data_IF_191287052347
#
_entry.id   IF_191287052347
#
_cell.length_a   1.000
_cell.length_b   1.000
_cell.length_c   1.000
_cell.angle_alpha   90.00
_cell.angle_beta   90.00
_cell.angle_gamma   90.00
#
_symmetry.space_group_name_H-M   'P 1'
#
loop_
_entity.id
_entity.type
_entity.pdbx_description
1 polymer ?
#
# COMPACT_ATOMS: atom_id res chain seq x y z
N UNK A 1 -33.96 6.02 -15.82
CA UNK A 1 -33.66 5.25 -17.19
C UNK A 1 -31.96 4.80 -17.08
N UNK A 2 -31.14 4.56 -16.37
CA UNK A 2 -30.13 4.90 -16.14
C UNK A 2 -29.01 3.61 -17.08
N UNK A 3 -28.19 4.20 -17.97
CA UNK A 3 -27.83 3.26 -18.70
C UNK A 3 -26.74 2.41 -17.84
N UNK A 4 -27.13 1.26 -17.76
CA UNK A 4 -25.55 0.29 -16.97
C UNK A 4 -24.60 0.37 -17.93
N UNK A 5 -23.66 1.08 -18.07
CA UNK A 5 -22.41 0.84 -18.57
C UNK A 5 -21.57 -0.13 -18.11
N UNK A 6 -21.77 -1.04 -19.72
CA UNK A 6 -20.56 -2.52 -19.67
C UNK A 6 -19.33 -2.44 -19.46
N UNK A 7 -18.93 -2.64 -17.94
CA UNK A 7 -17.66 -3.10 -17.58
C UNK A 7 -17.12 -4.14 -18.68
N UNK A 8 -15.83 -3.64 -19.28
CA UNK A 8 -14.88 -4.09 -20.72
C UNK A 8 -14.44 -5.36 -19.46
N UNK A 9 -14.55 -6.48 -19.69
CA UNK A 9 -13.74 -7.73 -19.29
C UNK A 9 -12.55 -7.55 -19.85
N UNK A 10 -11.47 -6.93 -19.76
CA UNK A 10 -10.29 -7.18 -20.02
C UNK A 10 -9.63 -8.73 -19.89
N UNK A 11 -9.54 -9.09 -21.52
CA UNK A 11 -9.39 -10.86 -21.99
C UNK A 11 -7.70 -11.03 -21.58
N UNK A 12 -7.83 -12.45 -21.70
CA UNK A 12 -6.30 -12.72 -21.31
C UNK A 12 -4.97 -12.80 -22.38
N UNK A 13 -4.73 -11.02 -22.64
CA UNK A 13 -3.49 -10.69 -23.40
C UNK A 13 -2.24 -11.26 -22.04
N UNK A 14 -1.01 -11.42 -23.04
CA UNK A 14 0.50 -11.71 -22.70
C UNK A 14 1.04 -11.10 -21.18
N UNK A 15 1.06 -11.57 -20.36
CA UNK A 15 0.84 -10.28 -19.00
C UNK A 15 1.99 -9.54 -19.91
N UNK A 16 1.30 -8.13 -18.99
CA UNK A 16 2.28 -6.65 -19.14
C UNK A 16 3.54 -6.89 -18.91
N UNK A 17 4.41 -6.25 -19.31
CA UNK A 17 5.68 -5.81 -19.40
C UNK A 17 5.98 -5.25 -17.78
N UNK A 18 7.01 -5.42 -17.12
CA UNK A 18 7.35 -4.98 -15.48
C UNK A 18 7.45 -3.11 -16.25
N UNK A 19 7.66 -2.88 -17.25
CA UNK A 19 8.09 -1.34 -17.90
C UNK A 19 6.14 -0.45 -17.94
N UNK A 20 5.83 -1.69 -18.58
CA UNK A 20 3.90 -1.57 -18.48
C UNK A 20 3.51 -1.14 -17.31
N UNK A 21 3.51 -1.97 -16.28
CA UNK A 21 3.09 -2.34 -15.20
C UNK A 21 3.14 -1.00 -14.29
N UNK A 22 5.13 -0.90 -14.59
CA UNK A 22 5.14 0.25 -13.71
C UNK A 22 4.46 2.09 -14.65
N UNK A 23 4.88 1.84 -15.12
CA UNK A 23 4.04 2.91 -16.46
C UNK A 23 2.15 3.66 -15.38
N UNK A 24 1.75 2.03 -15.59
CA UNK A 24 0.46 1.73 -15.19
C UNK A 24 0.46 2.04 -13.56
N UNK A 25 1.75 1.73 -12.18
CA UNK A 25 1.48 2.03 -10.76
C UNK A 25 1.38 4.09 -11.14
N UNK A 26 2.31 4.16 -12.29
CA UNK A 26 2.40 6.00 -11.86
C UNK A 26 1.12 6.25 -12.70
N UNK A 27 0.13 6.16 -14.11
CA UNK A 27 -1.32 6.65 -14.18
C UNK A 27 -1.58 6.49 -13.02
N UNK A 28 -2.12 5.19 -12.49
CA UNK A 28 -2.88 5.18 -10.95
C UNK A 28 -2.55 6.48 -10.15
N UNK A 29 -1.41 6.56 -9.75
CA UNK A 29 -1.21 7.64 -8.62
C UNK A 29 -1.49 9.04 -9.11
N UNK A 30 -1.25 9.32 -10.68
CA UNK A 30 -2.06 10.32 -11.82
C UNK A 30 -3.33 10.66 -11.29
N UNK A 31 -4.04 9.71 -11.22
CA UNK A 31 -5.46 9.54 -11.12
C UNK A 31 -6.25 9.76 -9.55
N UNK A 32 -5.29 9.60 -8.67
CA UNK A 32 -5.03 9.98 -7.36
C UNK A 32 -4.80 11.17 -6.56
N UNK A 33 -4.29 12.07 -7.75
CA UNK A 33 -3.66 13.43 -7.78
C UNK A 33 -2.35 13.75 -7.74
N UNK A 34 -1.72 13.13 -7.70
CA UNK A 34 0.07 12.91 -8.04
C UNK A 34 0.53 13.69 -8.99
N UNK A 35 1.62 14.54 -9.17
CA UNK A 35 2.07 14.57 -10.29
C UNK A 35 3.53 14.00 -10.80
N UNK A 36 3.39 13.58 -11.74
CA UNK A 36 4.67 13.10 -12.01
C UNK A 36 5.49 13.72 -12.75
N UNK A 37 6.81 14.91 -12.06
CA UNK A 37 7.66 15.73 -12.61
C UNK A 37 9.32 15.53 -12.60
N UNK A 38 9.72 16.10 -13.71
CA UNK A 38 11.24 16.06 -13.77
C UNK A 38 12.27 16.11 -12.64
N UNK A 39 13.50 15.89 -12.50
CA UNK A 39 14.05 16.04 -11.46
C UNK A 39 14.41 17.81 -11.28
N UNK A 40 14.72 18.72 -12.54
CA UNK A 40 14.29 20.08 -12.17
C UNK A 40 13.18 20.82 -11.51
N UNK A 41 12.04 20.59 -11.87
CA UNK A 41 10.72 20.86 -11.69
C UNK A 41 10.72 20.32 -9.94
N UNK A 42 11.59 18.95 -9.63
CA UNK A 42 11.28 18.88 -8.06
C UNK A 42 11.90 19.68 -7.24
N UNK A 43 13.06 19.68 -7.71
CA UNK A 43 13.87 20.79 -6.80
C UNK A 43 13.81 22.25 -6.81
N UNK A 44 12.90 22.64 -7.79
CA UNK A 44 12.69 23.93 -7.87
C UNK A 44 10.85 23.72 -6.92
N UNK A 45 10.41 23.08 -7.04
CA UNK A 45 8.14 23.43 -6.23
C UNK A 45 8.77 22.81 -4.64
N UNK A 46 9.74 23.18 -4.04
CA UNK A 46 9.34 22.83 -2.32
C UNK A 46 8.23 22.89 -1.93
N UNK A 47 7.02 23.63 -2.25
CA UNK A 47 5.84 23.84 -1.51
C UNK A 47 4.64 23.04 -1.91
N UNK A 48 4.69 22.14 -2.92
CA UNK A 48 3.80 21.21 -3.38
C UNK A 48 3.72 19.89 -2.69
N UNK A 49 2.86 19.67 -2.12
CA UNK A 49 2.36 17.96 -1.91
C UNK A 49 2.17 17.39 -3.08
N UNK A 50 2.26 15.91 -3.08
CA UNK A 50 1.51 14.79 -3.94
C UNK A 50 2.73 15.25 -5.29
N UNK A 51 4.32 15.29 -5.10
CA UNK A 51 4.96 15.05 -6.59
C UNK A 51 6.13 13.60 -6.03
N UNK A 52 5.69 13.20 -7.45
CA UNK A 52 6.95 11.89 -7.84
C UNK A 52 7.71 12.62 -8.56
N UNK A 53 9.48 12.26 -8.30
CA UNK A 53 10.69 12.34 -9.31
C UNK A 53 10.89 10.99 -10.04
N UNK A 54 10.53 10.44 -11.30
CA UNK A 54 11.01 8.83 -11.84
C UNK A 54 13.14 9.58 -12.12
N UNK A 55 13.99 8.69 -11.99
CA UNK A 55 15.09 9.61 -12.36
C UNK A 55 15.48 9.67 -14.16
N UNK A 56 16.36 10.64 -14.32
CA UNK A 56 16.10 11.23 -15.98
C UNK A 56 16.26 10.01 -16.55
N UNK A 57 17.10 8.79 -16.16
CA UNK A 57 17.82 7.60 -17.27
C UNK A 57 16.76 6.64 -17.05
N UNK A 58 15.42 6.64 -16.29
CA UNK A 58 14.59 5.52 -16.28
C UNK A 58 14.33 4.67 -17.51
N UNK A 59 14.40 4.95 -18.62
CA UNK A 59 14.63 3.76 -19.80
C UNK A 59 16.21 2.65 -20.04
N UNK A 60 17.03 3.20 -19.33
CA UNK A 60 18.46 2.10 -18.51
C UNK A 60 18.29 1.34 -17.58
N UNK A 61 17.11 1.59 -16.94
CA UNK A 61 16.59 0.55 -15.87
C UNK A 61 15.88 -1.03 -16.55
N UNK A 62 15.51 -0.52 -17.55
CA UNK A 62 14.39 -1.51 -18.52
C UNK A 62 15.12 -2.04 -19.73
N UNK A 63 14.69 -3.24 -20.00
CA UNK A 63 15.57 -3.74 -20.89
C UNK A 63 14.67 -3.74 -21.83
N UNK A 64 15.17 -3.50 -23.78
CA UNK A 64 14.37 -3.65 -24.26
C UNK A 64 13.07 -4.67 -24.63
N UNK A 65 13.34 -5.31 -24.01
CA UNK A 65 11.61 -6.24 -23.65
C UNK A 65 10.94 -5.29 -22.21
N UNK A 66 10.92 -4.77 -21.61
CA UNK A 66 10.51 -3.87 -20.63
C UNK A 66 11.04 -4.50 -19.50
N UNK A 67 11.38 -5.50 -19.19
CA UNK A 67 12.11 -6.05 -17.68
C UNK A 67 13.44 -5.25 -17.47
N UNK A 68 12.87 -4.90 -15.59
CA UNK A 68 13.11 -4.30 -14.90
C UNK A 68 14.35 -4.90 -14.56
N UNK A 69 16.00 -4.41 -14.83
CA UNK A 69 17.18 -4.93 -14.67
C UNK A 69 18.07 -4.35 -13.60
N UNK A 70 17.76 -3.04 -13.14
CA UNK A 70 18.37 -2.33 -11.93
C UNK A 70 17.13 -1.72 -11.24
N UNK A 71 16.93 -1.43 -10.21
CA UNK A 71 16.24 -0.70 -9.38
C UNK A 71 16.24 0.77 -9.20
N UNK A 72 15.09 1.37 -9.45
CA UNK A 72 14.80 3.00 -9.61
C UNK A 72 14.38 3.58 -8.18
N UNK A 73 15.27 4.37 -8.17
CA UNK A 73 14.86 5.23 -7.51
C UNK A 73 13.90 6.09 -7.56
N UNK A 74 12.60 6.47 -7.17
CA UNK A 74 11.36 7.82 -7.01
C UNK A 74 11.74 8.50 -5.73
N UNK A 75 11.77 9.76 -6.07
CA UNK A 75 12.13 10.90 -5.23
C UNK A 75 9.99 11.27 -4.96
N UNK A 76 9.78 11.58 -3.95
CA UNK A 76 8.50 11.73 -3.86
C UNK A 76 8.20 13.02 -2.58
N UNK A 77 7.51 13.57 -2.73
CA UNK A 77 7.06 14.89 -1.64
C UNK A 77 5.95 15.15 -1.07
N UNK A 78 5.40 15.06 0.13
CA UNK A 78 4.26 14.89 0.37
C UNK A 78 3.60 14.04 0.21
N UNK A 79 2.59 13.71 0.85
CA UNK A 79 1.72 12.06 0.58
C UNK A 79 2.42 10.87 1.65
N UNK A 80 1.73 10.11 1.51
CA UNK A 80 2.12 9.00 2.34
C UNK A 80 3.01 7.92 1.44
N UNK A 81 3.90 7.87 1.97
CA UNK A 81 4.97 6.53 1.44
C UNK A 81 4.11 5.09 1.04
N UNK A 82 3.32 4.45 1.91
CA UNK A 82 2.60 3.71 1.96
C UNK A 82 1.60 3.29 0.82
N UNK A 83 1.12 4.45 0.86
CA UNK A 83 -0.07 5.08 -0.66
C UNK A 83 1.28 4.84 -1.93
N UNK A 84 2.00 4.84 -1.84
CA UNK A 84 3.02 4.55 -3.23
C UNK A 84 3.32 3.27 -3.05
N UNK A 85 3.85 2.84 -2.39
CA UNK A 85 3.44 1.20 -2.13
C UNK A 85 2.79 0.37 -2.28
N UNK A 86 1.37 0.85 -2.25
CA UNK A 86 0.45 -0.42 -2.38
C UNK A 86 0.04 -0.23 -3.33
N UNK A 87 0.25 1.31 -4.60
CA UNK A 87 -0.31 1.41 -5.87
C UNK A 87 0.75 0.78 -6.85
N UNK A 88 2.35 0.28 -6.34
CA UNK A 88 3.42 -0.32 -6.87
C UNK A 88 3.00 -2.07 -7.27
N UNK A 89 2.49 -2.29 -5.72
CA UNK A 89 2.11 -3.60 -5.46
C UNK A 89 0.66 -4.30 -5.98
N UNK A 90 -0.20 -3.17 -6.45
CA UNK A 90 -1.39 -3.53 -7.26
C UNK A 90 -0.72 -4.03 -8.78
N UNK A 91 0.78 -3.40 -9.25
CA UNK A 91 0.72 -3.89 -10.29
C UNK A 91 2.07 -4.91 -10.18
N UNK A 92 2.06 -5.50 -9.07
CA UNK A 92 3.05 -6.92 -8.90
C UNK A 92 4.27 -6.09 -8.86
N UNK A 93 4.84 -5.18 -8.44
CA UNK A 93 6.20 -4.34 -8.21
C UNK A 93 6.46 -4.10 -6.82
N UNK A 94 7.22 -4.38 -6.15
CA UNK A 94 8.00 -4.61 -4.99
C UNK A 94 8.46 -2.43 -5.08
N UNK A 95 8.22 -2.12 -4.34
CA UNK A 95 8.58 -0.86 -3.93
C UNK A 95 9.26 -0.85 -2.21
N UNK A 96 10.45 -0.67 -2.12
CA UNK A 96 11.16 -0.45 -1.44
C UNK A 96 10.87 0.71 -0.47
N UNK A 97 10.21 1.15 0.88
CA UNK A 97 10.41 2.18 1.96
C UNK A 97 11.45 2.19 2.82
N UNK A 98 11.99 3.02 3.13
CA UNK A 98 13.45 3.30 3.83
C UNK A 98 12.79 3.67 5.12
N UNK A 99 12.84 3.00 6.44
CA UNK A 99 12.71 3.10 7.79
C UNK A 99 11.38 2.94 8.21
N UNK A 100 10.47 1.95 7.13
CA UNK A 100 9.58 1.44 7.64
C UNK A 100 9.57 -0.01 7.97
N UNK A 101 9.15 -0.14 9.62
CA UNK A 101 9.19 -1.16 10.35
C UNK A 101 10.65 -1.39 11.14
N UNK A 102 11.22 -0.50 10.69
CA UNK A 102 12.85 -0.08 11.38
C UNK A 102 12.45 0.33 13.21
N UNK A 103 10.95 0.67 13.38
CA UNK A 103 10.96 1.59 14.87
C UNK A 103 11.08 0.45 15.75
N UNK A 104 11.81 -0.79 15.64
CA UNK A 104 11.67 -2.05 16.71
C UNK A 104 12.85 -1.28 17.85
N UNK A 105 13.81 -0.20 17.34
CA UNK A 105 14.44 0.69 18.44
C UNK A 105 13.92 1.89 19.33
N UNK A 106 12.81 2.34 18.82
CA UNK A 106 11.47 3.11 20.01
C UNK A 106 10.68 2.31 20.89
N UNK A 107 10.79 0.71 20.52
CA UNK A 107 10.10 -0.16 21.40
C UNK A 107 10.29 0.00 22.92
N UNK A 108 11.57 -0.20 22.80
CA UNK A 108 11.99 -0.11 24.77
C UNK A 108 11.85 1.66 25.19
N UNK A 109 12.05 2.62 24.52
CA UNK A 109 11.71 3.86 24.55
C UNK A 109 9.95 4.05 25.22
N UNK A 110 9.46 3.16 24.57
CA UNK A 110 7.82 3.23 24.35
C UNK A 110 7.68 2.59 25.90
N UNK A 111 7.88 1.59 26.01
CA UNK A 111 7.79 0.66 27.69
C UNK A 111 8.44 1.42 28.97
N UNK A 112 9.05 2.45 28.73
CA UNK A 112 9.33 3.49 29.95
C UNK A 112 8.25 4.39 30.00
N UNK A 113 7.42 5.18 29.11
CA UNK A 113 6.36 5.75 29.56
C UNK A 113 5.39 6.14 30.10
N UNK A 114 4.90 6.66 30.52
CA UNK A 114 3.52 6.25 31.04
C UNK A 114 2.05 6.35 30.02
N UNK A 115 1.14 6.38 30.96
CA UNK A 115 0.23 5.99 30.59
C UNK A 115 -0.31 7.63 29.23
N UNK A 116 -0.80 8.36 30.08
CA UNK A 116 -0.49 9.87 29.70
C UNK A 116 0.04 10.46 28.50
N UNK A 117 1.92 9.90 28.36
CA UNK A 117 2.74 10.33 27.60
C UNK A 117 2.94 9.55 26.72
N UNK A 118 2.56 8.20 26.68
CA UNK A 118 2.09 7.04 25.25
C UNK A 118 0.72 7.75 24.80
N UNK A 119 -0.15 8.50 25.73
CA UNK A 119 -1.56 8.43 24.99
C UNK A 119 -1.21 10.20 24.20
N UNK A 120 -0.20 11.29 24.76
CA UNK A 120 0.05 12.12 23.79
C UNK A 120 0.90 12.28 22.91
N UNK A 121 1.72 11.13 22.61
CA UNK A 121 2.63 10.46 21.55
C UNK A 121 1.72 10.16 20.10
N UNK A 122 0.90 9.38 20.74
CA UNK A 122 -0.18 8.86 19.71
C UNK A 122 -1.22 9.47 19.38
N UNK A 123 -1.55 10.25 19.93
CA UNK A 123 -2.89 12.07 19.65
C UNK A 123 -1.56 12.42 18.76
N UNK A 124 -0.36 12.57 19.02
CA UNK A 124 0.82 13.51 18.01
C UNK A 124 0.91 13.06 16.46
N UNK A 125 1.17 11.40 16.97
CA UNK A 125 1.19 10.64 15.67
C UNK A 125 0.16 10.86 15.27
N UNK A 126 -1.30 10.36 14.84
CA UNK A 126 -2.50 10.78 14.34
C UNK A 126 -2.79 11.90 13.87
N UNK A 127 -2.14 13.26 14.47
CA UNK A 127 -2.40 14.45 13.96
C UNK A 127 -1.28 14.61 12.94
N UNK A 128 -0.05 14.04 13.07
CA UNK A 128 0.81 14.00 11.59
C UNK A 128 0.86 13.24 10.82
N UNK A 129 0.07 12.33 10.99
CA UNK A 129 -1.00 11.57 9.70
C UNK A 129 -1.70 11.84 8.79
N UNK A 130 -2.82 12.74 9.55
CA UNK A 130 -3.98 13.23 9.22
C UNK A 130 -3.64 14.60 8.58
N UNK A 131 -2.64 14.94 8.86
CA UNK A 131 -1.91 16.68 8.22
C UNK A 131 -1.36 15.88 7.05
N UNK A 132 -0.51 15.10 6.99
CA UNK A 132 -0.05 14.62 5.58
C UNK A 132 -0.92 13.96 4.52
N UNK A 133 -2.20 13.57 5.06
CA UNK A 133 -3.15 13.33 4.01
C UNK A 133 -3.85 14.10 3.89
N UNK A 134 -4.10 15.17 4.47
CA UNK A 134 -4.46 16.52 4.07
C UNK A 134 -3.55 17.45 3.43
N UNK A 135 -2.37 17.16 3.53
CA UNK A 135 -1.34 17.95 3.10
C UNK A 135 -1.04 19.45 3.99
N UNK A 136 -1.61 19.45 5.22
CA UNK A 136 -1.48 20.51 5.84
C UNK A 136 0.08 20.48 6.47
N UNK A 137 0.49 19.71 6.60
CA UNK A 137 2.07 19.62 7.18
C UNK A 137 2.93 20.95 5.97
N UNK A 138 4.13 21.04 6.76
CA UNK A 138 5.37 21.38 5.23
C UNK A 138 5.51 19.91 4.87
N UNK A 139 5.46 19.13 3.34
CA UNK A 139 5.90 18.16 3.05
C UNK A 139 7.33 17.60 3.11
N UNK A 140 7.16 16.20 3.42
CA UNK A 140 8.03 15.63 3.77
C UNK A 140 8.48 15.02 2.03
N UNK A 141 10.12 15.09 2.44
CA UNK A 141 10.35 14.08 1.10
C UNK A 141 11.70 13.14 1.28
N UNK A 142 11.33 12.25 0.14
CA UNK A 142 12.57 11.12 0.33
C UNK A 142 12.38 10.12 -0.73
N UNK A 143 12.76 9.26 -0.78
CA UNK A 143 13.05 8.19 -1.67
C UNK A 143 12.14 6.94 -1.19
N UNK A 144 11.42 6.52 -2.57
CA UNK A 144 11.05 5.35 -2.52
C UNK A 144 11.88 4.08 -3.97
N UNK A 145 12.38 2.63 -3.77
CA UNK A 145 13.08 2.15 -4.56
C UNK A 145 12.52 1.00 -5.19
N UNK A 146 11.92 1.05 -6.50
CA UNK A 146 11.13 -0.78 -7.21
C UNK A 146 12.05 -1.16 -7.42
N UNK A 147 12.25 -2.36 -6.69
CA UNK A 147 13.17 -3.45 -6.60
C UNK A 147 13.13 -4.10 -7.92
N UNK A 148 14.36 -4.74 -8.63
CA UNK A 148 14.54 -5.34 -10.01
C UNK A 148 14.60 -7.04 -9.75
N UNK A 149 14.65 -7.60 -10.41
CA UNK A 149 14.71 -9.10 -10.50
C UNK A 149 12.87 -9.93 -10.57
N UNK A 150 13.27 -11.20 -10.65
CA UNK A 150 12.29 -11.58 -11.36
C UNK A 150 11.02 -13.26 -10.25
N UNK A 151 12.18 -13.10 -9.10
CA UNK A 151 11.49 -13.51 -8.31
C UNK A 151 11.26 -12.58 -6.69
N UNK A 152 11.03 -11.30 -6.89
CA UNK A 152 10.76 -10.24 -6.18
C UNK A 152 9.16 -10.31 -5.55
N UNK A 153 8.48 -11.10 -5.12
CA UNK A 153 6.94 -11.20 -4.37
C UNK A 153 6.97 -10.99 -3.02
N UNK A 154 6.30 -9.79 -2.64
CA UNK A 154 6.52 -9.25 -1.24
C UNK A 154 5.13 -9.64 -0.94
N UNK A 155 4.58 -9.85 0.62
CA UNK A 155 3.59 -10.03 0.85
C UNK A 155 2.20 -8.83 0.75
N UNK A 156 3.01 -8.30 0.56
CA UNK A 156 1.99 -6.85 0.04
C UNK A 156 1.49 -7.22 -1.31
N UNK A 157 2.43 -7.36 -1.90
CA UNK A 157 2.09 -7.96 -3.88
C UNK A 157 1.05 -8.96 -3.64
N UNK A 158 1.15 -9.98 -2.91
CA UNK A 158 0.45 -10.72 -2.66
C UNK A 158 -1.47 -10.38 -1.92
N UNK A 159 -1.42 -9.71 -1.17
CA UNK A 159 -2.42 -9.50 -0.67
C UNK A 159 -2.93 -8.54 -1.31
N UNK A 160 -2.57 -7.37 -1.79
CA UNK A 160 -3.00 -6.29 -2.98
C UNK A 160 -3.63 -7.40 -4.52
N UNK A 161 -3.06 -8.23 -4.67
CA UNK A 161 -3.34 -8.94 -5.71
C UNK A 161 -4.49 -9.99 -5.43
N UNK A 162 -4.79 -10.33 -3.64
CA UNK A 162 -6.07 -10.76 -3.38
C UNK A 162 -7.53 -9.68 -3.29
N UNK A 163 -6.67 -8.88 -2.79
CA UNK A 163 -8.00 -7.55 -2.75
C UNK A 163 -8.57 -7.50 -4.20
N UNK A 164 -7.69 -7.25 -5.67
CA UNK A 164 -8.11 -7.34 -6.64
C UNK A 164 -9.02 -8.61 -7.48
N UNK A 165 -8.24 -9.79 -7.05
CA UNK A 165 -9.88 -10.64 -7.13
C UNK A 165 -10.93 -10.81 -6.14
N UNK A 166 -10.87 -9.78 -4.70
CA UNK A 166 -12.14 -9.57 -4.47
C UNK A 166 -12.63 -8.43 -5.05
N UNK A 167 -12.12 -7.16 -6.27
CA UNK A 167 -13.01 -6.43 -6.23
C UNK A 167 -13.34 -7.06 -7.61
N UNK A 168 -13.18 -8.07 -8.54
CA UNK A 168 -13.96 -8.88 -9.39
C UNK A 168 -14.65 -9.46 -9.04
N UNK A 169 -14.86 -9.80 -7.80
CA UNK A 169 -16.31 -10.22 -7.11
C UNK A 169 -17.26 -9.22 -6.62
N UNK A 170 -17.08 -7.32 -7.10
CA UNK A 170 -17.83 -6.83 -6.21
C UNK A 170 -17.45 -6.13 -5.31
N UNK A 171 -16.47 -6.36 -4.52
CA UNK A 171 -15.94 -5.73 -3.10
C UNK A 171 -15.91 -4.43 -3.84
N UNK A 172 -15.47 -3.59 -2.64
CA UNK A 172 -14.52 -2.79 -2.31
C UNK A 172 -13.39 -2.88 -1.87
N UNK A 173 -12.46 -3.28 -2.62
CA UNK A 173 -11.13 -3.84 -1.52
C UNK A 173 -9.71 -3.17 -1.70
N UNK A 174 -9.59 -2.44 -0.99
CA UNK A 174 -8.69 -1.37 -1.30
C UNK A 174 -7.10 -1.67 0.06
N UNK A 175 -6.27 -1.76 -0.50
CA UNK A 175 -5.00 -1.71 0.29
C UNK A 175 -5.25 0.34 0.93
N UNK A 176 -4.42 0.22 2.42
CA UNK A 176 -4.26 1.70 3.22
C UNK A 176 -4.83 2.52 2.48
N UNK A 177 -6.34 2.63 2.94
CA UNK A 177 -7.75 3.09 2.27
C UNK A 177 -7.60 4.87 3.24
N UNK A 178 -7.39 4.49 4.21
CA UNK A 178 -7.25 6.05 5.37
C UNK A 178 -7.04 5.80 6.41
N UNK A 179 -6.23 6.47 7.62
CA UNK A 179 -5.74 6.82 8.47
C UNK A 179 -6.32 5.67 9.85
N UNK A 180 -7.65 6.41 9.52
CA UNK A 180 -8.60 5.76 10.27
C UNK A 180 -9.33 4.88 10.47
N UNK A 181 -9.93 3.68 10.90
CA UNK A 181 -11.08 2.47 10.52
C UNK A 181 -12.95 3.05 10.56
N UNK A 182 -13.05 4.14 11.36
CA UNK A 182 -14.18 5.57 11.30
C UNK A 182 -13.99 5.75 9.47
N UNK A 183 -13.09 6.83 9.23
CA UNK A 183 -12.75 7.39 7.98
C UNK A 183 -13.04 6.14 6.65
N UNK A 184 -12.23 5.39 6.98
CA UNK A 184 -12.12 3.89 6.20
C UNK A 184 -13.54 3.89 5.74
N UNK A 185 -14.63 3.53 6.53
CA UNK A 185 -16.21 3.18 6.32
C UNK A 185 -16.60 4.09 5.93
N UNK A 186 -16.47 6.00 6.20
CA UNK A 186 -16.88 6.66 5.43
C UNK A 186 -16.80 6.78 4.35
N UNK A 187 -15.26 6.61 3.80
CA UNK A 187 -15.12 6.23 2.13
C UNK A 187 -16.12 5.01 1.68
N UNK A 188 -15.72 4.26 2.10
CA UNK A 188 -16.70 2.97 1.82
C UNK A 188 -18.07 3.36 1.56
N UNK A 189 -18.91 3.81 2.72
CA UNK A 189 -20.49 4.54 2.63
C UNK A 189 -20.45 5.62 1.46
N UNK A 190 -19.57 6.51 1.55
CA UNK A 190 -19.78 7.70 0.19
C UNK A 190 -19.37 6.71 -1.47
N UNK A 191 -18.58 5.78 -1.25
CA UNK A 191 -18.72 4.80 -2.62
C UNK A 191 -20.39 3.81 -2.70
N UNK A 192 -20.98 3.81 -1.86
CA UNK A 192 -21.91 3.26 -1.73
C UNK A 192 -21.59 1.35 -1.39
N UNK A 193 -20.92 1.17 -1.06
CA UNK A 193 -20.10 -0.09 -0.39
C UNK A 193 -20.23 -0.78 0.49
N UNK A 194 -20.64 -0.21 1.73
CA UNK A 194 -21.37 -0.87 2.92
C UNK A 194 -21.64 -2.59 2.75
N UNK A 195 -21.78 -2.85 1.87
CA UNK A 195 -22.37 -4.17 2.23
C UNK A 195 -21.08 -5.36 1.81
N UNK A 196 -20.48 -4.30 0.77
CA UNK A 196 -19.18 -5.40 0.82
C UNK A 196 -17.95 -4.47 0.06
N UNK A 197 -17.29 -4.75 1.66
CA UNK A 197 -16.00 -4.12 1.92
C UNK A 197 -14.77 -5.08 2.45
N UNK A 198 -13.62 -4.96 1.59
CA UNK A 198 -12.94 -5.33 2.76
C UNK A 198 -11.29 -4.55 2.62
N UNK A 199 -10.51 -3.61 3.68
CA UNK A 199 -9.36 -2.58 3.51
C UNK A 199 -9.04 -2.82 5.01
N UNK A 200 -7.65 -2.31 4.99
CA UNK A 200 -7.24 -1.85 6.51
C UNK A 200 -6.50 -0.37 5.98
N UNK A 201 -6.53 -0.14 7.31
CA UNK A 201 -5.86 1.03 7.78
C UNK A 201 -4.41 1.70 7.09
N UNK A 202 -4.10 3.08 6.98
CA UNK A 202 -2.51 3.50 7.09
C UNK A 202 -2.09 3.07 7.80
N UNK A 203 -2.55 3.61 9.39
CA UNK A 203 -1.55 3.14 10.78
C UNK A 203 -1.05 1.37 10.61
N UNK A 204 -2.03 0.61 9.98
CA UNK A 204 -2.02 -0.85 10.10
C UNK A 204 -1.27 -1.00 8.85
N UNK A 205 -0.61 -0.62 7.76
CA UNK A 205 0.14 -0.45 6.91
C UNK A 205 1.84 -0.13 7.18
N UNK A 206 1.65 1.07 8.05
CA UNK A 206 2.89 1.57 8.00
C UNK A 206 3.41 0.67 9.67
N UNK A 207 2.85 -0.35 10.41
CA UNK A 207 3.11 -1.02 11.49
C UNK A 207 3.17 -2.52 11.48
N UNK A 208 2.93 -3.02 10.10
CA UNK A 208 2.77 -4.01 10.00
C UNK A 208 3.78 -4.92 9.01
N UNK A 209 4.45 -3.87 7.54
CA UNK A 209 5.26 -4.44 6.94
C UNK A 209 6.23 -3.67 7.07
N UNK A 210 7.23 -4.59 7.13
CA UNK A 210 8.80 -3.82 6.25
C UNK A 210 8.73 -3.34 5.32
N UNK A 211 10.00 -2.75 5.09
CA UNK A 211 10.70 -1.49 4.15
C UNK A 211 10.11 -2.21 2.68
N UNK A 212 10.09 -3.65 2.71
CA UNK A 212 10.40 -4.47 1.04
C UNK A 212 8.47 -4.68 1.04
N UNK A 213 7.29 -4.60 1.77
CA UNK A 213 6.20 -4.55 2.19
C UNK A 213 5.92 -6.26 2.52
N UNK A 214 6.89 -7.14 3.02
CA UNK A 214 6.71 -8.29 3.46
C UNK A 214 6.37 -8.36 5.23
N UNK A 215 5.18 -9.19 5.26
CA UNK A 215 4.89 -8.77 6.60
C UNK A 215 5.56 -9.17 8.03
N UNK A 216 5.56 -8.45 8.71
CA UNK A 216 5.76 -8.69 9.91
C UNK A 216 5.55 -8.62 10.99
N UNK A 217 4.26 -7.91 11.33
CA UNK A 217 3.79 -8.18 12.45
C UNK A 217 1.83 -8.30 11.91
N UNK A 218 0.96 -8.58 12.44
CA UNK A 218 -0.50 -9.23 12.13
C UNK A 218 -0.97 -7.92 11.49
N UNK A 219 -0.99 -8.06 9.85
CA UNK A 219 -2.84 -7.29 9.62
C UNK A 219 -3.95 -7.25 10.16
N UNK A 220 -4.39 -6.03 10.46
CA UNK A 220 -5.68 -6.03 10.31
C UNK A 220 -6.81 -6.19 9.54
N UNK A 221 -7.71 -6.30 8.85
CA UNK A 221 -8.78 -6.28 7.82
C UNK A 221 -10.00 -5.64 8.57
N UNK A 222 -10.56 -4.75 8.18
CA UNK A 222 -11.81 -4.17 8.12
C UNK A 222 -12.55 -5.25 7.37
N UNK A 223 -14.07 -5.44 7.16
CA UNK A 223 -14.29 -5.61 6.34
C UNK A 223 -16.10 -6.16 6.38
N UNK A 224 -16.85 -6.35 5.11
CA UNK A 224 -18.06 -6.34 5.35
C UNK A 224 -18.73 -7.66 4.06
N UNK A 225 -19.37 -8.28 4.10
CA UNK A 225 -19.84 -9.25 2.94
C UNK A 225 -19.49 -10.74 3.58
N UNK A 226 -19.89 -11.69 2.96
CA UNK A 226 -19.64 -13.11 2.65
C UNK A 226 -17.75 -13.38 3.28
N UNK A 227 -18.03 -13.96 4.35
CA UNK A 227 -16.90 -14.13 5.35
C UNK A 227 -16.31 -15.24 4.58
N UNK A 228 -16.63 -16.43 3.65
CA UNK A 228 -16.15 -17.53 3.53
C UNK A 228 -15.39 -17.62 2.05
N UNK A 229 -16.22 -16.56 1.01
CA UNK A 229 -15.55 -15.91 0.36
C UNK A 229 -13.88 -15.17 0.40
N UNK A 230 -14.15 -13.93 1.34
CA UNK A 230 -13.15 -13.39 1.89
C UNK A 230 -12.02 -14.22 2.57
N UNK A 231 -12.05 -15.41 3.14
CA UNK A 231 -11.26 -16.21 3.44
C UNK A 231 -10.61 -16.85 2.68
N UNK A 232 -11.43 -17.74 1.75
CA UNK A 232 -10.81 -18.38 0.58
C UNK A 232 -9.66 -17.68 -0.03
N UNK A 233 -10.41 -16.06 -0.79
CA UNK A 233 -9.38 -15.07 -1.26
C UNK A 233 -7.84 -14.87 -0.69
N UNK A 234 -7.94 -14.64 0.40
CA UNK A 234 -6.93 -14.24 1.82
C UNK A 234 -5.78 -15.58 1.70
N UNK A 235 -6.24 -16.67 1.57
CA UNK A 235 -5.66 -18.20 1.72
C UNK A 235 -4.72 -17.92 0.88
N UNK A 236 -5.29 -17.79 -0.24
CA UNK A 236 -4.38 -18.06 -1.85
C UNK A 236 -3.11 -17.18 -1.70
N UNK A 237 -3.19 -16.27 -1.14
CA UNK A 237 -1.94 -15.65 -0.65
C UNK A 237 -1.06 -16.20 -0.05
N UNK A 238 -1.22 -17.55 0.66
CA UNK A 238 0.10 -17.96 1.40
C UNK A 238 0.36 -17.80 2.68
N UNK A 239 -0.03 -16.56 3.04
CA UNK A 239 -0.29 -16.31 4.57
C UNK A 239 -1.29 -17.31 5.31
N UNK A 240 -0.96 -17.20 6.85
CA UNK A 240 -1.95 -17.41 7.67
C UNK A 240 -2.51 -16.68 7.75
N UNK A 241 -4.51 -17.22 8.01
CA UNK A 241 -5.46 -16.43 7.92
C UNK A 241 -6.23 -16.85 8.68
N UNK A 242 -6.72 -15.97 9.75
CA UNK A 242 -7.91 -16.36 10.83
C UNK A 242 -8.76 -15.45 10.48
N UNK A 243 -10.16 -16.31 10.23
CA UNK A 243 -11.11 -15.48 9.69
C UNK A 243 -12.12 -14.89 10.99
N UNK A 244 -12.78 -13.89 10.91
CA UNK A 244 -13.53 -13.44 12.23
C UNK A 244 -14.50 -14.75 12.86
N UNK A 245 -14.93 -14.58 13.72
CA UNK A 245 -16.07 -15.78 14.34
C UNK A 245 -17.96 -15.00 14.05
N UNK A 246 -17.69 -13.93 14.24
CA UNK A 246 -18.78 -12.98 13.99
C UNK A 246 -18.29 -11.36 13.30
N UNK A 247 -19.50 -11.25 12.77
CA UNK A 247 -19.31 -9.58 12.31
C UNK A 247 -19.04 -8.30 12.98
N UNK A 248 -18.45 -8.59 14.39
CA UNK A 248 -17.69 -7.80 14.86
C UNK A 248 -16.15 -7.60 15.55
N UNK A 249 -15.55 -8.94 14.60
CA UNK A 249 -14.02 -9.45 14.84
C UNK A 249 -13.90 -9.04 13.47
N UNK A 250 -12.79 -9.52 13.63
CA UNK A 250 -11.55 -8.93 11.92
C UNK A 250 -10.72 -9.56 11.33
N UNK A 251 -10.56 -10.25 10.26
CA UNK A 251 -9.99 -10.80 9.49
C UNK A 251 -8.61 -10.43 10.22
N UNK A 252 -7.38 -11.44 10.79
CA UNK A 252 -5.90 -11.38 10.28
C UNK A 252 -5.23 -11.93 9.85
N UNK A 253 -4.39 -11.27 8.97
CA UNK A 253 -3.41 -12.36 7.92
C UNK A 253 -1.99 -12.05 8.98
N UNK A 254 -1.34 -13.09 9.32
CA UNK A 254 -0.33 -13.50 9.55
C UNK A 254 1.08 -13.72 9.27
N UNK A 255 2.22 -13.33 9.32
CA UNK A 255 3.35 -13.34 8.80
C UNK A 255 3.31 -15.25 8.50
N UNK A 256 3.87 -15.79 7.36
CA UNK A 256 3.69 -16.79 7.02
C UNK A 256 5.00 -17.74 7.75
N UNK A 257 5.34 -18.46 7.99
CA UNK A 257 6.24 -19.62 8.28
C UNK A 257 7.26 -19.11 7.26
N UNK A 258 8.19 -18.09 7.97
CA UNK A 258 9.02 -17.60 7.02
C UNK A 258 10.14 -19.26 6.97
N UNK A 259 10.82 -19.54 5.82
CA UNK A 259 12.08 -20.01 5.58
C UNK A 259 12.58 -18.88 6.07
N UNK A 260 13.21 -18.48 7.43
CA UNK A 260 14.19 -17.93 7.53
C UNK A 260 15.49 -19.20 7.34
N UNK A 261 16.62 -19.05 6.27
CA UNK A 261 17.64 -19.08 6.43
C UNK A 261 18.21 -17.85 7.93
N UNK A 262 19.18 -18.72 8.81
CA UNK A 262 19.35 -17.60 9.09
C UNK A 262 20.55 -17.34 9.02
N UNK A 263 20.49 -16.00 8.13
CA UNK A 263 21.63 -15.06 7.69
C UNK A 263 22.70 -15.26 8.72
N UNK A 264 23.57 -15.79 8.89
CA UNK A 264 25.48 -15.97 9.38
C UNK A 264 25.97 -14.16 9.03
#
# INVERSE_FOLDING_TARGET
>A
MVTHDKFHRPGSGPPSSQRERFDQALGRLKDEGWQIVDAGRFAADTGTSGLLSPPADLGEHFTPRGALVKDVAISWRGGLPSRIQSVFAREALVLSVPGQAEQDDDLDALLNLDADELRRQADEAMEQLFAAVHGLNSPEEGFVTCLAGDEVSSDLCRIVGALDRLAKHGYFAEPDLWPTVSGGWQHVHEAGASARAVFWTTQAHTSCFDARGDLVDRLTLQWAGDRDLIAEVLRSTGLAVRAPQDEDTFFLLLPGPRDRAPGH
#
